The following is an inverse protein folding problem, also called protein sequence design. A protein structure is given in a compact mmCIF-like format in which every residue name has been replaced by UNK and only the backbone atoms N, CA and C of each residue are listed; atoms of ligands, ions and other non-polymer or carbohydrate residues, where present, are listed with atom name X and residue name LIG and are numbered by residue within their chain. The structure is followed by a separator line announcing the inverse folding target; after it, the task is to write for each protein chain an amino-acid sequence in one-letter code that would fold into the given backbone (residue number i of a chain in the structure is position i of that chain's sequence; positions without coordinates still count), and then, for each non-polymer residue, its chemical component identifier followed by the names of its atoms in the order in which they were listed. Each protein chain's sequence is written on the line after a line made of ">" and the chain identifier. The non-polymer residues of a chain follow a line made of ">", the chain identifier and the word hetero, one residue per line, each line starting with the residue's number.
data_IF_055935045337
#
_entry.id   IF_055935045337
#
_cell.length_a   1.000
_cell.length_b   1.000
_cell.length_c   1.000
_cell.angle_alpha   90.00
_cell.angle_beta   90.00
_cell.angle_gamma   90.00
#
_symmetry.space_group_name_H-M   'P 1'
#
loop_
_entity.id
_entity.type
_entity.pdbx_description
1 polymer ?
#
# COMPACT_ATOMS: atom_id res chain seq x y z
N UNK A 1 -0.77 -8.28 -7.41
CA UNK A 1 -0.64 -7.06 -6.49
C UNK A 1 -0.11 -5.87 -7.03
N UNK A 2 -0.06 -4.80 -6.57
CA UNK A 2 0.53 -3.38 -7.18
C UNK A 2 1.18 -2.99 -6.02
N UNK A 3 2.35 -2.33 -5.77
CA UNK A 3 3.52 -1.93 -4.75
C UNK A 3 3.87 -0.93 -5.19
N UNK A 4 3.47 -0.05 -4.54
CA UNK A 4 4.35 1.68 -4.54
C UNK A 4 5.26 2.14 -3.35
N UNK A 5 6.10 2.38 -3.82
CA UNK A 5 7.14 3.05 -2.76
C UNK A 5 8.02 3.80 -3.12
N UNK A 6 9.01 4.75 -2.48
CA UNK A 6 10.07 5.78 -2.90
C UNK A 6 11.42 4.97 -2.44
N UNK A 7 12.28 4.70 -3.10
CA UNK A 7 13.40 4.21 -2.90
C UNK A 7 14.38 5.20 -2.43
N UNK A 8 14.08 6.47 -2.29
CA UNK A 8 14.96 7.48 -1.67
C UNK A 8 14.23 8.23 -0.13
N UNK A 9 13.31 7.47 0.08
CA UNK A 9 12.85 7.95 1.22
C UNK A 9 12.28 7.01 2.32
N UNK A 10 13.24 7.25 3.68
CA UNK A 10 13.54 5.95 4.55
C UNK A 10 12.05 5.96 5.33
N UNK A 11 11.03 5.22 4.79
CA UNK A 11 9.74 5.32 5.86
C UNK A 11 10.07 5.99 7.46
N UNK A 12 8.92 6.62 7.52
CA UNK A 12 9.47 7.44 9.05
C UNK A 12 9.03 5.66 10.19
N UNK A 13 9.70 5.95 10.92
CA UNK A 13 9.49 4.87 12.32
C UNK A 13 8.16 5.42 12.78
N UNK A 14 7.01 5.08 11.79
CA UNK A 14 5.87 5.25 12.27
C UNK A 14 5.32 4.13 12.60
N UNK A 15 4.21 3.75 13.36
CA UNK A 15 3.82 2.31 13.10
C UNK A 15 2.47 2.03 11.90
N UNK A 16 2.35 2.87 11.46
CA UNK A 16 1.86 2.47 9.80
C UNK A 16 2.80 1.53 9.43
N UNK A 17 3.99 1.83 9.41
CA UNK A 17 5.14 1.30 8.39
C UNK A 17 6.14 0.25 9.39
N UNK A 18 5.22 -0.32 10.37
CA UNK A 18 5.91 -1.13 11.36
C UNK A 18 6.18 -2.63 10.21
N UNK A 19 7.35 -3.33 10.24
CA UNK A 19 7.98 -3.87 9.73
C UNK A 19 7.91 -3.85 7.85
N UNK A 20 8.11 -2.47 7.32
CA UNK A 20 8.43 -2.33 6.10
C UNK A 20 9.69 -2.67 5.61
N UNK A 21 10.61 -2.62 6.02
CA UNK A 21 11.98 -2.84 5.19
C UNK A 21 11.35 -4.79 5.03
N UNK A 22 11.19 -5.35 5.91
CA UNK A 22 11.26 -7.01 5.74
C UNK A 22 9.81 -6.97 4.99
N UNK A 23 8.35 -6.32 4.94
CA UNK A 23 7.79 -6.40 3.81
C UNK A 23 8.23 -6.19 2.21
N UNK A 24 8.87 -5.38 2.50
CA UNK A 24 9.54 -4.76 0.74
C UNK A 24 10.32 -6.32 0.75
N UNK A 25 11.07 -6.87 0.95
CA UNK A 25 11.75 -8.16 0.64
C UNK A 25 11.05 -9.32 0.22
N UNK A 26 10.07 -9.31 1.12
CA UNK A 26 9.01 -10.66 0.93
C UNK A 26 8.39 -10.02 -0.22
N UNK A 27 8.14 -9.01 -0.22
CA UNK A 27 7.04 -9.15 -1.59
C UNK A 27 8.06 -8.83 -3.08
N UNK A 28 9.46 -8.47 -3.03
CA UNK A 28 10.40 -8.87 -3.71
C UNK A 28 10.62 -10.11 -4.15
N UNK A 29 10.35 -11.32 -3.29
CA UNK A 29 11.03 -12.72 -3.48
C UNK A 29 9.31 -13.37 -3.97
N UNK A 30 8.13 -12.60 -3.74
CA UNK A 30 6.85 -13.44 -3.83
C UNK A 30 6.70 -12.96 -5.45
N UNK A 31 6.74 -11.72 -5.73
CA UNK A 31 7.08 -11.15 -6.80
C UNK A 31 7.96 -12.37 -8.21
N UNK A 32 8.88 -13.27 -7.87
CA UNK A 32 9.61 -14.16 -8.66
C UNK A 32 8.23 -15.39 -8.79
N UNK A 33 7.50 -15.56 -8.35
CA UNK A 33 6.55 -16.65 -8.32
C UNK A 33 5.22 -16.17 -8.29
N UNK A 34 4.65 -15.28 -8.52
CA UNK A 34 3.27 -14.57 -8.36
C UNK A 34 3.47 -13.25 -8.69
N UNK A 35 2.78 -12.84 -9.48
CA UNK A 35 2.14 -11.15 -10.56
C UNK A 35 2.21 -10.24 -9.49
N UNK A 36 3.77 -9.47 -8.86
CA UNK A 36 3.10 -8.08 -8.28
C UNK A 36 4.14 -7.32 -8.90
N UNK A 37 3.41 -6.05 -9.36
CA UNK A 37 3.95 -4.96 -10.05
C UNK A 37 4.46 -4.13 -9.14
N UNK A 38 6.03 -4.00 -8.90
CA UNK A 38 6.30 -3.03 -8.30
C UNK A 38 6.94 -1.75 -8.52
N UNK A 39 6.48 -0.81 -8.19
CA UNK A 39 6.76 0.57 -8.53
C UNK A 39 7.56 1.52 -7.68
N UNK A 40 8.70 1.65 -7.89
CA UNK A 40 9.66 2.84 -7.35
C UNK A 40 8.98 4.21 -7.68
N UNK A 41 8.52 5.23 -6.69
CA UNK A 41 7.91 6.61 -7.48
C UNK A 41 8.61 8.07 -7.20
N UNK A 42 10.54 7.14 -7.37
CA UNK A 42 11.61 8.44 -6.60
C UNK A 42 11.40 9.20 -8.38
N UNK A 43 11.14 10.33 -8.08
CA UNK A 43 11.41 11.13 -8.75
C UNK A 43 9.79 11.40 -9.92
N UNK A 44 8.99 10.72 -9.74
CA UNK A 44 7.62 10.54 -10.44
C UNK A 44 6.31 11.92 -10.23
N UNK A 45 6.30 12.61 -10.82
CA UNK A 45 5.94 14.11 -11.19
C UNK A 45 4.28 13.59 -10.31
N UNK A 46 3.88 14.85 -9.51
CA UNK A 46 2.85 14.85 -8.68
C UNK A 46 1.85 14.51 -9.48
N UNK A 47 1.54 14.73 -10.63
CA UNK A 47 0.34 14.22 -11.19
C UNK A 47 0.08 12.45 -11.55
N UNK A 48 1.33 11.77 -11.66
CA UNK A 48 1.24 10.49 -11.99
C UNK A 48 1.01 9.65 -10.68
N UNK A 49 1.66 10.55 -9.32
CA UNK A 49 1.56 9.79 -7.74
C UNK A 49 -0.20 10.20 -7.67
N UNK A 50 -0.82 11.45 -8.02
CA UNK A 50 -1.93 11.62 -7.78
C UNK A 50 -3.04 10.31 -8.70
N UNK A 51 -2.64 9.86 -10.23
CA UNK A 51 -3.38 9.16 -10.71
C UNK A 51 -3.18 7.72 -9.88
N UNK A 52 -1.95 7.41 -9.42
CA UNK A 52 -1.97 6.08 -8.69
C UNK A 52 -2.67 6.21 -7.06
N UNK A 53 -2.71 7.23 -6.45
CA UNK A 53 -3.45 7.37 -5.55
C UNK A 53 -4.97 7.78 -5.80
N UNK A 54 -5.36 7.66 -7.06
CA UNK A 54 -6.96 7.64 -7.34
C UNK A 54 -7.76 6.08 -7.20
N UNK A 55 -6.74 5.25 -7.94
CA UNK A 55 -6.67 3.58 -7.62
C UNK A 55 -6.94 3.59 -6.27
N UNK A 56 -6.13 3.92 -5.48
CA UNK A 56 -6.07 3.66 -3.58
C UNK A 56 -7.70 4.31 -3.49
N UNK A 57 -7.93 5.56 -3.74
CA UNK A 57 -9.30 6.24 -2.92
C UNK A 57 -10.25 5.03 -3.51
N UNK A 58 -10.40 4.62 -4.71
CA UNK A 58 -11.31 3.95 -5.29
C UNK A 58 -11.92 2.57 -4.52
N UNK A 59 -10.50 1.58 -4.22
CA UNK A 59 -10.69 0.50 -3.72
C UNK A 59 -10.86 0.82 -2.20
N UNK A 60 -10.60 2.01 -1.40
CA UNK A 60 -11.44 2.42 -0.06
C UNK A 60 -12.64 2.90 0.06
N UNK A 61 -13.25 3.09 -1.32
CA UNK A 61 -14.49 3.62 -0.99
C UNK A 61 -14.97 2.55 -1.20
N UNK A 62 -14.78 1.68 -1.83
CA UNK A 62 -15.45 0.45 -2.14
C UNK A 62 -15.82 -0.72 -1.16
N UNK A 63 -15.01 -0.55 -0.09
CA UNK A 63 -14.47 -1.26 1.39
C UNK A 63 -14.67 -0.49 2.33
N UNK A 64 -15.48 0.79 2.11
CA UNK A 64 -15.66 1.64 3.75
C UNK A 64 -14.33 1.62 4.10
N UNK A 65 -12.85 1.85 3.98
CA UNK A 65 -11.97 1.85 4.48
C UNK A 65 -11.42 3.13 4.45
N UNK A 66 -10.77 3.69 6.02
CA UNK A 66 -10.47 4.98 5.72
C UNK A 66 -9.03 5.34 5.83
N UNK A 67 -8.43 5.77 4.34
CA UNK A 67 -7.49 5.85 4.45
C UNK A 67 -7.14 7.10 4.28
N UNK A 68 -7.92 8.24 4.17
CA UNK A 68 -7.28 9.24 4.22
C UNK A 68 -6.63 10.11 5.46
N UNK A 69 -6.65 9.37 7.00
CA UNK A 69 -6.11 9.50 7.60
C UNK A 69 -4.61 8.89 7.71
N UNK A 70 -4.50 8.09 6.77
CA UNK A 70 -3.22 6.97 6.75
C UNK A 70 -2.47 8.21 5.77
N UNK A 71 -2.91 8.32 4.63
CA UNK A 71 -2.01 9.17 3.48
C UNK A 71 -2.12 10.06 3.41
N UNK A 72 -2.27 11.26 4.16
CA UNK A 72 -2.71 12.30 4.51
C UNK A 72 -3.03 13.22 5.78
N UNK A 73 -2.83 14.16 5.99
CA UNK A 73 -3.21 15.48 6.90
C UNK A 73 -4.39 15.38 6.96
N UNK A 74 -5.18 16.30 8.28
CA UNK A 74 -7.20 17.26 7.89
C UNK A 74 -6.69 18.19 6.59
N UNK A 75 -5.77 18.64 6.42
CA UNK A 75 -5.51 19.82 5.19
C UNK A 75 -5.22 19.26 3.92
N UNK A 76 -3.99 18.30 3.80
CA UNK A 76 -3.36 17.80 2.76
C UNK A 76 -3.78 16.32 2.39
N UNK A 77 -4.23 15.88 1.10
CA UNK A 77 -4.50 14.04 1.01
C UNK A 77 -3.48 13.93 0.47
N UNK A 78 -3.01 12.61 0.02
CA UNK A 78 -2.28 12.12 0.03
C UNK A 78 -0.53 12.15 0.03
N UNK A 79 -0.84 13.61 0.84
CA UNK A 79 1.02 14.07 0.86
C UNK A 79 2.15 13.03 1.06
N UNK A 80 1.66 11.69 2.24
CA UNK A 80 2.53 10.47 2.44
C UNK A 80 2.66 9.61 1.66
N UNK A 81 1.56 9.46 0.38
CA UNK A 81 1.39 8.09 -0.48
C UNK A 81 2.39 7.90 -1.58
N UNK A 82 2.89 7.16 -1.17
CA UNK A 82 4.11 6.32 -1.75
C UNK A 82 5.21 6.88 -1.34
N UNK A 83 5.32 7.52 -0.66
CA UNK A 83 6.92 8.52 -0.14
C UNK A 83 6.89 7.77 0.91
N UNK A 84 7.06 8.58 2.04
CA UNK A 84 7.03 8.27 3.66
C UNK A 84 6.07 7.24 3.85
N UNK A 85 4.71 6.70 3.43
CA UNK A 85 3.76 5.30 3.38
C UNK A 85 3.97 4.92 2.30
N UNK A 86 4.75 3.70 2.24
CA UNK A 86 4.56 2.96 1.33
C UNK A 86 2.91 2.32 0.96
N UNK A 87 2.81 1.64 -0.22
CA UNK A 87 1.03 1.07 -0.48
C UNK A 87 0.67 0.26 -1.26
N UNK A 88 0.57 -0.48 -0.61
CA UNK A 88 -0.13 -1.90 -1.53
C UNK A 88 -1.61 -2.11 -1.62
N UNK A 89 -1.61 -2.09 -3.18
CA UNK A 89 -2.64 -3.02 -3.49
C UNK A 89 -3.06 -4.11 -3.65
N UNK A 90 -3.90 -4.72 -3.20
CA UNK A 90 -4.67 -6.46 -3.54
C UNK A 90 -5.34 -6.52 -4.71
N UNK A 91 -5.37 -6.99 -5.15
CA UNK A 91 -5.94 -7.51 -6.60
C UNK A 91 -6.34 -9.13 -5.94
N UNK A 92 -7.89 -9.13 -6.32
CA UNK A 92 -8.57 -10.24 -6.73
C UNK A 92 -8.76 -10.49 -8.21
N UNK A 93 -7.81 -11.30 -8.75
CA UNK A 93 -7.98 -12.16 -10.23
C UNK A 93 -9.34 -12.47 -10.86
N UNK A 94 -10.02 -13.32 -9.96
CA UNK A 94 -11.13 -13.93 -10.12
C UNK A 94 -12.19 -12.96 -10.41
N UNK A 95 -12.40 -11.96 -9.76
CA UNK A 95 -13.40 -10.54 -9.59
C UNK A 95 -12.73 -9.64 -10.46
N UNK A 96 -11.16 -9.43 -10.87
CA UNK A 96 -11.35 -8.57 -12.24
C UNK A 96 -10.90 -6.78 -11.50
N UNK A 97 -10.96 -6.94 -10.15
CA UNK A 97 -10.66 -5.22 -9.64
C UNK A 97 -9.70 -5.51 -8.30
N UNK A 98 -9.10 -4.39 -8.00
CA UNK A 98 -8.52 -4.52 -6.76
C UNK A 98 -9.90 -4.67 -5.66
N UNK A 99 -8.88 -5.23 -4.48
CA UNK A 99 -10.28 -5.72 -3.52
C UNK A 99 -9.73 -4.95 -1.90
N UNK A 100 -8.26 -4.79 -2.02
CA UNK A 100 -8.10 -4.40 -0.50
C UNK A 100 -6.66 -3.08 -0.96
N UNK A 101 -6.14 -2.25 0.36
CA UNK A 101 -5.18 -1.65 0.06
C UNK A 101 -4.70 -1.32 1.79
N UNK A 102 -3.10 -1.37 1.40
CA UNK A 102 -2.52 -1.51 2.64
C UNK A 102 -1.20 -0.88 2.68
N UNK A 103 -1.06 0.16 4.19
CA UNK A 103 -1.67 -0.12 5.21
C UNK A 103 -2.99 0.64 5.27
N UNK A 104 -4.11 0.34 6.13
CA UNK A 104 -5.23 0.28 6.69
C UNK A 104 -5.64 0.83 7.78
N UNK A 105 -6.47 1.64 8.13
CA UNK A 105 -7.39 1.71 9.12
C UNK A 105 -8.37 0.42 9.19
N UNK A 106 -8.70 -0.19 9.75
CA UNK A 106 -9.68 -1.43 9.87
C UNK A 106 -10.26 -1.01 11.59
N UNK A 107 -11.31 -1.21 11.92
CA UNK A 107 -11.88 -1.22 13.25
C UNK A 107 -11.11 0.15 14.28
N UNK A 108 -10.66 1.30 13.54
CA UNK A 108 -9.79 1.81 14.43
C UNK A 108 -8.17 1.14 14.98
N UNK A 109 -8.11 -0.11 14.27
CA UNK A 109 -6.52 -0.48 13.84
C UNK A 109 -5.97 -0.64 13.21
N UNK A 110 -4.36 -0.11 12.88
CA UNK A 110 -2.95 0.17 11.95
C UNK A 110 -3.04 -1.57 11.46
N UNK A 111 -3.83 -1.77 10.61
CA UNK A 111 -3.01 -2.76 9.70
C UNK A 111 -2.25 -2.91 8.91
N UNK A 112 -1.30 -3.20 8.85
CA UNK A 112 0.26 -2.54 7.87
C UNK A 112 0.37 -3.97 6.73
N UNK A 113 1.13 -3.18 5.61
CA UNK A 113 1.21 -4.28 4.95
C UNK A 113 2.31 -5.77 4.73
N UNK A 114 3.12 -5.53 6.40
CA UNK A 114 3.69 -6.69 6.69
C UNK A 114 2.51 -7.56 7.69
N UNK A 115 1.65 -6.86 7.89
CA UNK A 115 0.23 -8.05 9.12
C UNK A 115 -0.32 -8.37 7.43
N UNK A 116 -0.69 -8.05 6.75
CA UNK A 116 -1.41 -8.61 5.20
C UNK A 116 -0.54 -9.33 4.77
N UNK A 117 0.73 -9.64 4.62
CA UNK A 117 1.94 -10.16 3.81
C UNK A 117 1.97 -11.55 4.84
N UNK A 118 1.60 -11.52 6.44
CA UNK A 118 1.45 -12.52 7.07
C UNK A 118 0.69 -13.58 7.11
N UNK A 119 -0.77 -12.55 6.73
CA UNK A 119 -1.69 -13.33 6.86
C UNK A 119 -2.06 -13.82 5.59
N UNK A 120 -1.37 -13.36 4.04
CA UNK A 120 -1.24 -13.68 3.18
C UNK A 120 -0.99 -15.41 3.20
N UNK A 121 0.51 -15.36 3.24
CA UNK A 121 1.52 -16.24 3.28
C UNK A 121 0.69 -18.04 4.23
N UNK A 122 0.25 -17.57 5.89
CA UNK A 122 -0.22 -18.39 6.48
C UNK A 122 -1.73 -18.84 6.23
N UNK A 123 -2.36 -18.30 5.28
CA UNK A 123 -3.47 -19.09 4.49
C UNK A 123 -3.53 -19.47 3.20
N UNK A 124 -1.92 -19.69 2.87
CA UNK A 124 -1.81 -20.78 1.72
C UNK A 124 -2.74 -20.11 0.61
N UNK A 125 -2.03 -18.78 0.22
CA UNK A 125 -2.79 -18.35 -1.10
C UNK A 125 -1.57 -18.10 -1.61
#
# INVERSE_FOLDING_TARGET
>A
MKFYYDSTVDPDDNPINAGIEDAIERLKDMAKIIRIDIFDTKGWPEKKLSEAYETVMKVAIMNKTAIRRIYGTAQQRAIRFAKEVPSLIVFDDSKGYAVEVYPKLDEGKVMTIMDYLKEYTENGQ
#
